data_IF_276128970907
#
_entry.id   IF_276128970907
#
_cell.length_a   1.000
_cell.length_b   1.000
_cell.length_c   1.000
_cell.angle_alpha   90.00
_cell.angle_beta   90.00
_cell.angle_gamma   90.00
#
_symmetry.space_group_name_H-M   'P 1'
#
loop_
_entity.id
_entity.type
_entity.pdbx_description
1 polymer ?
#
# COMPACT_ATOMS: atom_id res chain seq x y z
N UNK A 1 -16.18 -2.20 10.13
CA UNK A 1 -15.32 -3.35 9.09
C UNK A 1 -15.59 -2.40 7.57
N UNK A 2 -16.61 -1.70 7.06
CA UNK A 2 -16.73 -1.38 5.62
C UNK A 2 -15.52 -0.26 5.57
N UNK A 3 -15.18 0.78 6.52
CA UNK A 3 -13.82 1.80 6.42
C UNK A 3 -12.59 0.56 6.24
N UNK A 4 -12.58 0.12 7.29
CA UNK A 4 -11.30 -0.47 6.72
C UNK A 4 -10.96 -1.44 6.02
N UNK A 5 -11.63 -2.34 5.26
CA UNK A 5 -12.14 -2.97 3.65
C UNK A 5 -12.07 -1.85 3.17
N UNK A 6 -12.57 -0.91 2.52
CA UNK A 6 -11.89 0.16 1.62
C UNK A 6 -10.64 0.84 2.68
N UNK A 7 -10.66 0.44 3.22
CA UNK A 7 -9.25 1.70 3.20
C UNK A 7 -7.73 0.15 2.75
N UNK A 8 -8.06 -0.70 2.82
CA UNK A 8 -7.10 -1.91 2.38
C UNK A 8 -7.07 -1.98 1.17
N UNK A 9 -8.07 -1.80 0.18
CA UNK A 9 -8.68 -1.71 -0.89
C UNK A 9 -7.79 -0.65 -1.46
N UNK A 10 -8.18 0.85 -1.13
CA UNK A 10 -7.35 1.92 -1.55
C UNK A 10 -5.92 2.10 -0.85
N UNK A 11 -5.33 1.46 0.01
CA UNK A 11 -4.19 1.39 0.13
C UNK A 11 -3.32 0.41 -0.75
N UNK A 12 -3.87 -0.88 -1.53
CA UNK A 12 -3.21 -2.18 -2.55
C UNK A 12 -3.23 -0.75 -3.82
N UNK A 13 -4.31 -0.28 -4.07
CA UNK A 13 -4.71 0.32 -5.60
C UNK A 13 -3.53 1.84 -5.14
N UNK A 14 -3.40 2.19 -4.01
CA UNK A 14 -2.28 3.51 -3.84
C UNK A 14 -0.72 2.93 -4.17
N UNK A 15 -0.62 1.80 -3.46
CA UNK A 15 0.53 0.81 -3.73
C UNK A 15 0.91 0.61 -4.98
N UNK A 16 0.06 -0.20 -5.72
CA UNK A 16 0.30 -0.06 -7.22
C UNK A 16 0.36 0.85 -8.13
N UNK A 17 -0.56 1.97 -8.10
CA UNK A 17 -0.14 3.27 -8.79
C UNK A 17 0.87 3.85 -8.51
N UNK A 18 2.05 3.68 -7.89
CA UNK A 18 3.50 4.53 -7.55
C UNK A 18 4.36 3.77 -8.26
N UNK A 19 4.20 2.47 -9.02
CA UNK A 19 4.72 2.23 -10.22
C UNK A 19 4.78 3.17 -11.34
N UNK A 20 3.81 3.86 -11.75
CA UNK A 20 3.28 4.92 -12.58
C UNK A 20 3.92 5.99 -12.24
N UNK A 21 4.97 6.23 -11.19
CA UNK A 21 4.72 8.01 -10.72
C UNK A 21 6.60 7.73 -10.42
N UNK A 22 7.25 8.79 -11.24
CA UNK A 22 8.47 8.91 -10.99
C UNK A 22 8.84 9.41 -9.63
N UNK A 23 9.50 8.79 -9.09
CA UNK A 23 9.81 9.15 -7.54
C UNK A 23 10.49 10.64 -7.03
N UNK A 24 10.19 11.24 -6.37
CA UNK A 24 10.28 12.99 -5.88
C UNK A 24 11.48 13.13 -4.62
N UNK A 25 11.09 11.84 -4.22
CA UNK A 25 11.96 11.81 -2.23
C UNK A 25 12.81 10.59 -2.35
N UNK A 26 13.08 10.26 -1.34
CA UNK A 26 13.69 9.06 -0.53
C UNK A 26 15.29 8.66 -1.47
N UNK A 27 15.52 7.39 -1.47
CA UNK A 27 16.74 6.97 -1.92
C UNK A 27 16.32 6.79 -3.42
N UNK A 28 14.94 6.64 -4.02
CA UNK A 28 14.65 5.95 -5.22
C UNK A 28 14.55 7.61 -5.68
N UNK A 29 14.51 8.79 -5.61
CA UNK A 29 14.89 9.92 -6.54
C UNK A 29 15.64 10.04 -7.01
N UNK A 30 16.61 9.72 -6.81
CA UNK A 30 18.02 9.29 -7.43
C UNK A 30 18.05 8.80 -8.94
N UNK A 31 17.16 7.68 -9.36
CA UNK A 31 16.84 6.73 -10.30
C UNK A 31 16.23 7.69 -11.43
N UNK A 32 15.44 8.61 -11.05
CA UNK A 32 15.03 9.52 -11.84
C UNK A 32 14.08 9.16 -12.31
N UNK A 33 13.82 9.01 -13.90
CA UNK A 33 12.90 8.11 -14.88
C UNK A 33 13.10 6.29 -14.81
N UNK A 34 14.38 5.89 -14.32
CA UNK A 34 14.08 4.62 -14.27
C UNK A 34 13.74 4.25 -12.90
N UNK A 35 12.97 5.20 -11.83
CA UNK A 35 12.00 4.94 -10.75
C UNK A 35 10.73 4.27 -11.54
N UNK A 36 10.24 4.88 -12.54
CA UNK A 36 8.95 4.53 -12.91
C UNK A 36 8.77 2.72 -13.73
N UNK A 37 7.80 2.42 -13.08
CA UNK A 37 7.77 0.87 -13.38
C UNK A 37 8.11 -0.08 -12.04
N UNK A 38 8.24 0.59 -11.16
CA UNK A 38 9.01 0.34 -9.59
C UNK A 38 7.81 0.39 -8.75
N UNK A 39 7.22 -0.61 -7.72
CA UNK A 39 6.39 0.22 -6.70
C UNK A 39 7.06 0.51 -5.44
N UNK A 40 6.83 1.71 -5.61
CA UNK A 40 7.72 2.35 -3.91
C UNK A 40 7.29 1.05 -2.38
N UNK A 41 8.37 0.75 -2.38
CA UNK A 41 8.77 -0.22 -1.10
C UNK A 41 8.03 0.17 0.49
N UNK A 42 8.33 1.58 0.31
CA UNK A 42 7.26 2.06 1.87
C UNK A 42 5.91 2.04 1.42
N UNK A 43 5.09 2.75 0.19
CA UNK A 43 3.62 2.23 -0.27
C UNK A 43 2.99 0.58 -0.22
N UNK A 44 4.15 -0.09 -0.52
CA UNK A 44 3.90 -1.55 -0.42
C UNK A 44 3.69 -2.17 0.99
N UNK A 45 4.95 -1.67 2.04
CA UNK A 45 4.86 -1.85 3.51
C UNK A 45 3.33 -1.42 3.75
N UNK A 46 2.70 -0.39 3.93
CA UNK A 46 1.99 0.52 4.59
C UNK A 46 1.06 -0.77 3.89
N UNK A 47 0.48 -0.75 3.12
CA UNK A 47 -0.49 -1.43 2.39
C UNK A 47 -1.10 -2.61 3.06
N UNK A 48 0.34 -3.19 3.15
CA UNK A 48 0.27 -5.04 3.60
C UNK A 48 -0.12 -4.78 5.45
N UNK A 49 0.18 -3.42 6.14
CA UNK A 49 -0.06 -2.89 7.45
C UNK A 49 -1.63 -3.00 7.61
N UNK A 50 -2.53 -1.92 6.37
CA UNK A 50 -3.66 -1.91 6.46
C UNK A 50 -4.49 -2.75 6.37
N UNK A 51 -3.99 -3.99 5.38
CA UNK A 51 -4.39 -5.07 5.04
C UNK A 51 -4.77 -6.06 6.61
N UNK A 52 -3.24 -5.96 7.03
CA UNK A 52 -3.16 -6.92 8.38
C UNK A 52 -4.32 -6.39 9.39
N UNK A 53 -4.11 -5.05 9.65
CA UNK A 53 -5.26 -4.01 10.65
C UNK A 53 -6.71 -5.04 10.11
N UNK A 54 -7.15 -4.75 8.99
CA UNK A 54 -8.32 -5.25 8.66
C UNK A 54 -8.31 -6.63 8.62
N UNK A 55 -7.23 -7.65 8.68
CA UNK A 55 -7.87 -8.84 9.00
C UNK A 55 -7.88 -9.14 10.42
N UNK A 56 -7.16 -8.73 11.35
CA UNK A 56 -6.82 -8.91 12.45
C UNK A 56 -8.50 -8.47 13.15
N UNK A 57 -9.20 -7.12 12.91
CA UNK A 57 -10.69 -6.59 13.20
C UNK A 57 -11.55 -7.98 13.00
N UNK A 58 -11.11 -8.82 11.06
CA UNK A 58 -12.12 -9.60 11.10
C UNK A 58 -12.39 -10.52 11.87
N UNK A 59 -11.40 -11.36 12.42
CA UNK A 59 -10.95 -12.32 13.22
C UNK A 59 -11.23 -12.50 14.97
N UNK A 60 -11.11 -11.07 15.05
CA UNK A 60 -11.33 -10.59 16.53
C UNK A 60 -12.45 -10.45 16.43
N UNK A 61 -13.70 -10.60 15.80
CA UNK A 61 -15.21 -10.23 16.08
C UNK A 61 -15.22 -12.07 15.88
N UNK A 62 -15.13 -13.10 15.97
CA UNK A 62 -15.25 -14.45 16.34
C UNK A 62 -16.29 -14.68 15.13
N UNK A 63 -16.30 -14.31 13.99
CA UNK A 63 -16.91 -14.90 12.80
C UNK A 63 -16.31 -15.91 12.47
N UNK A 64 -15.92 -17.01 13.12
CA UNK A 64 -15.32 -18.16 12.12
C UNK A 64 -16.56 -19.02 12.75
#
# INVERSE_FOLDING_TARGET
MVCLAAASKAAEEGSDSTAEMKSQMGRSKKLGDRSIGHIDPGAASAAFLIAAMADALRNDNGLD
#
